data_IF_706104026791
#
_entry.id   IF_706104026791
#
_cell.length_a   1.000
_cell.length_b   1.000
_cell.length_c   1.000
_cell.angle_alpha   90.00
_cell.angle_beta   90.00
_cell.angle_gamma   90.00
#
_symmetry.space_group_name_H-M   'P 1'
#
loop_
_entity.id
_entity.type
_entity.pdbx_description
1 polymer ?
#
# COMPACT_ATOMS: atom_id res chain seq x y z
N UNK A 1 23.75 19.37 10.37
CA UNK A 1 23.43 19.35 9.01
C UNK A 1 22.79 18.10 8.75
N UNK A 2 21.39 18.02 7.98
CA UNK A 2 20.37 17.19 7.80
C UNK A 2 20.35 17.02 6.46
N UNK A 3 20.89 16.75 5.41
CA UNK A 3 21.55 16.34 4.15
C UNK A 3 20.69 15.36 3.71
N UNK A 4 20.45 14.57 4.81
CA UNK A 4 20.39 12.53 4.11
C UNK A 4 19.08 12.59 3.69
N UNK A 5 18.32 13.01 3.76
CA UNK A 5 17.06 12.54 3.39
C UNK A 5 16.52 12.38 1.48
N UNK A 6 17.45 13.49 0.91
CA UNK A 6 17.02 14.01 -0.08
C UNK A 6 17.62 12.85 -1.02
N UNK A 7 19.12 12.67 -0.61
CA UNK A 7 19.59 11.42 -1.41
C UNK A 7 18.83 10.54 -1.38
N UNK A 8 19.21 10.15 -0.19
CA UNK A 8 17.93 8.55 -0.32
C UNK A 8 16.75 8.40 -0.67
N UNK A 9 16.53 9.80 -1.02
CA UNK A 9 14.79 10.06 -1.96
C UNK A 9 14.86 9.71 -3.68
N UNK A 10 16.11 10.29 -3.99
CA UNK A 10 16.30 10.22 -4.77
C UNK A 10 16.64 9.10 -5.55
N UNK A 11 17.75 8.44 -4.48
CA UNK A 11 18.02 6.84 -5.21
C UNK A 11 16.83 5.73 -5.23
N UNK A 12 16.00 6.18 -4.28
CA UNK A 12 14.22 5.30 -4.64
C UNK A 12 14.03 5.79 -5.81
N UNK A 13 13.52 7.01 -6.29
CA UNK A 13 13.09 7.36 -7.43
C UNK A 13 13.93 6.43 -8.86
N UNK A 14 14.97 6.66 -8.52
CA UNK A 14 15.54 6.17 -9.38
C UNK A 14 15.90 4.74 -9.74
N UNK A 15 15.83 3.54 -8.94
CA UNK A 15 15.01 2.67 -8.16
C UNK A 15 13.58 2.35 -9.14
N UNK A 16 12.88 2.96 -8.54
CA UNK A 16 11.44 2.67 -9.17
C UNK A 16 11.39 2.92 -10.54
N UNK A 17 12.17 4.16 -11.36
CA UNK A 17 12.16 4.64 -12.61
C UNK A 17 13.03 3.57 -13.36
N UNK A 18 14.01 2.99 -12.97
CA UNK A 18 14.99 2.02 -13.75
C UNK A 18 15.05 0.27 -13.99
N UNK A 19 13.76 0.41 -12.42
CA UNK A 19 13.64 -1.14 -11.64
C UNK A 19 12.57 -2.29 -13.10
N UNK A 20 13.28 -3.15 -13.90
CA UNK A 20 12.34 -3.74 -14.60
C UNK A 20 12.62 -5.34 -14.66
N UNK A 21 12.65 -5.71 -13.09
CA UNK A 21 12.51 -6.94 -12.70
C UNK A 21 11.17 -7.43 -12.33
N UNK A 22 10.48 -8.30 -13.31
CA UNK A 22 9.75 -8.44 -12.80
C UNK A 22 9.43 -9.92 -11.68
N UNK A 23 10.37 -10.67 -11.39
CA UNK A 23 10.02 -11.12 -10.57
C UNK A 23 10.54 -10.68 -8.66
N UNK A 24 10.86 -9.74 -9.02
CA UNK A 24 11.13 -8.13 -7.99
C UNK A 24 9.56 -8.04 -7.55
N UNK A 25 9.06 -7.25 -8.61
CA UNK A 25 7.88 -6.48 -8.32
C UNK A 25 6.68 -7.43 -8.02
N UNK A 26 6.78 -8.97 -8.73
CA UNK A 26 5.62 -9.46 -8.25
C UNK A 26 5.76 -10.10 -6.85
N UNK A 27 7.26 -10.79 -6.17
CA UNK A 27 7.35 -10.70 -5.04
C UNK A 27 6.80 -10.20 -3.95
N UNK A 28 7.36 -8.48 -4.04
CA UNK A 28 7.00 -7.24 -3.24
C UNK A 28 5.35 -7.33 -3.54
N UNK A 29 4.36 -7.69 -4.60
CA UNK A 29 3.14 -8.03 -4.65
C UNK A 29 2.66 -8.73 -3.58
N UNK A 30 3.15 -9.59 -3.53
CA UNK A 30 3.07 -11.24 -2.93
C UNK A 30 3.04 -11.03 -1.18
N UNK A 31 4.07 -10.08 -1.00
CA UNK A 31 4.85 -10.02 0.20
C UNK A 31 3.60 -9.07 1.45
N UNK A 32 3.32 -7.83 0.41
CA UNK A 32 2.22 -6.84 0.36
C UNK A 32 0.88 -7.48 0.65
N UNK A 33 0.12 -8.86 -0.41
CA UNK A 33 -0.61 -9.22 0.22
C UNK A 33 -0.93 -10.42 1.16
N UNK A 34 0.33 -10.94 1.33
CA UNK A 34 0.80 -11.61 2.90
C UNK A 34 0.08 -11.05 4.11
N UNK A 35 1.22 -9.46 4.07
CA UNK A 35 1.28 -8.72 4.76
C UNK A 35 -0.53 -7.96 5.79
N UNK A 36 -1.04 -7.85 4.13
CA UNK A 36 -2.44 -7.44 4.29
C UNK A 36 -3.58 -8.51 4.64
N UNK A 37 -3.23 -10.14 4.57
CA UNK A 37 -3.87 -11.14 4.98
C UNK A 37 -3.61 -11.16 6.31
N UNK A 38 -2.75 -11.02 7.14
CA UNK A 38 -2.18 -11.34 8.18
C UNK A 38 -2.51 -9.98 9.14
N UNK A 39 -2.67 -9.06 8.96
CA UNK A 39 -3.64 -7.99 9.21
C UNK A 39 -4.89 -7.91 9.33
N UNK A 40 -5.59 -8.43 8.99
CA UNK A 40 -7.29 -8.43 8.85
C UNK A 40 -7.62 -9.78 9.53
N UNK A 41 -6.77 -10.45 9.88
CA UNK A 41 -6.71 -11.56 11.02
C UNK A 41 -6.65 -10.99 12.18
N UNK A 42 -5.25 -10.64 12.37
CA UNK A 42 -5.18 -9.26 13.43
C UNK A 42 -6.27 -8.67 14.21
N UNK A 43 -7.47 -7.82 12.98
CA UNK A 43 -8.16 -6.89 13.57
C UNK A 43 -9.75 -7.83 13.83
N UNK A 44 -10.37 -6.78 14.81
CA UNK A 44 -12.04 -7.35 15.23
C UNK A 44 -12.44 -7.19 13.72
N UNK A 45 -13.15 -7.48 12.69
CA UNK A 45 -14.18 -7.30 11.91
C UNK A 45 -14.72 -6.75 11.86
N UNK A 46 -15.94 -6.63 13.19
CA UNK A 46 -17.00 -5.71 13.54
C UNK A 46 -16.50 -4.47 13.51
N UNK A 47 -15.70 -4.52 14.28
CA UNK A 47 -15.76 -2.79 14.77
C UNK A 47 -14.89 -2.35 13.35
N UNK A 48 -13.97 -3.08 12.57
CA UNK A 48 -13.27 -2.60 11.30
C UNK A 48 -14.30 -2.22 10.63
N UNK A 49 -15.55 -2.95 10.33
CA UNK A 49 -16.78 -2.39 9.43
C UNK A 49 -17.25 -1.56 9.88
N UNK A 50 -17.68 -1.41 10.95
CA UNK A 50 -18.14 0.11 11.83
C UNK A 50 -17.53 0.85 11.57
N UNK A 51 -16.20 1.22 11.75
CA UNK A 51 -15.03 2.44 11.62
C UNK A 51 -15.38 2.64 9.87
N UNK A 52 -14.93 1.76 8.86
CA UNK A 52 -15.31 1.95 7.75
C UNK A 52 -16.29 2.30 7.35
N UNK A 53 -17.49 1.90 7.60
CA UNK A 53 -18.84 2.70 7.77
C UNK A 53 -19.13 4.53 7.74
N UNK A 54 -18.33 4.28 9.21
CA UNK A 54 -18.45 5.56 9.78
C UNK A 54 -17.49 6.62 8.98
N UNK A 55 -16.08 6.36 8.52
CA UNK A 55 -15.59 7.39 7.90
C UNK A 55 -15.65 7.11 6.27
N UNK A 56 -16.78 6.33 5.79
CA UNK A 56 -17.65 6.63 4.62
C UNK A 56 -18.21 7.95 4.64
N UNK A 57 -19.16 7.77 5.41
CA UNK A 57 -20.87 8.83 6.12
C UNK A 57 -20.08 9.83 6.35
N UNK A 58 -18.33 10.04 6.79
CA UNK A 58 -18.27 11.10 7.20
C UNK A 58 -17.51 11.69 6.00
N UNK A 59 -16.71 11.35 4.88
CA UNK A 59 -15.84 11.47 4.13
C UNK A 59 -17.76 12.09 2.66
N UNK A 60 -19.18 11.47 3.13
CA UNK A 60 -20.02 12.34 2.25
C UNK A 60 -20.58 13.44 2.80
N UNK A 61 -19.75 13.79 3.97
CA UNK A 61 -20.50 15.11 4.53
C UNK A 61 -21.35 15.00 6.20
N UNK A 62 -21.03 13.56 6.62
CA UNK A 62 -21.99 13.50 7.53
C UNK A 62 -21.63 13.64 8.85
N UNK A 63 -22.04 15.21 9.65
CA UNK A 63 -21.08 15.63 10.57
C UNK A 63 -21.30 15.08 11.87
N UNK A 64 -22.12 14.30 12.08
CA UNK A 64 -22.18 13.43 13.21
C UNK A 64 -20.86 12.11 13.09
N UNK A 65 -20.55 11.60 12.01
CA UNK A 65 -19.91 10.83 11.74
C UNK A 65 -18.36 11.30 11.57
N UNK A 66 -18.17 12.51 11.53
CA UNK A 66 -16.52 12.95 11.42
C UNK A 66 -16.43 13.30 12.63
N UNK A 67 -17.40 13.11 13.99
CA UNK A 67 -16.95 14.13 14.74
C UNK A 67 -16.71 12.70 15.79
N UNK A 68 -17.68 11.16 15.70
CA UNK A 68 -17.40 10.16 16.07
C UNK A 68 -15.82 9.42 15.71
N UNK A 69 -15.71 9.83 14.45
CA UNK A 69 -14.31 9.67 13.73
C UNK A 69 -13.41 10.00 14.27
N UNK A 70 -13.11 11.47 15.03
CA UNK A 70 -12.11 12.00 15.67
C UNK A 70 -11.72 11.31 17.14
N UNK A 71 -12.34 9.88 17.45
CA UNK A 71 -12.18 9.53 18.74
C UNK A 71 -11.56 7.64 18.43
N UNK A 72 -11.89 7.34 17.41
CA UNK A 72 -11.90 6.16 17.01
C UNK A 72 -10.88 5.31 16.02
N UNK A 73 -9.99 4.57 15.81
CA UNK A 73 -9.48 3.99 17.14
C UNK A 73 -9.10 4.41 18.21
N UNK A 74 -8.70 4.75 19.24
CA UNK A 74 -7.71 5.24 20.39
C UNK A 74 -6.19 6.03 19.31
N UNK A 75 -6.21 7.02 19.64
CA UNK A 75 -4.48 7.23 18.93
C UNK A 75 -3.61 6.59 19.61
N UNK A 76 -2.84 5.71 19.04
CA UNK A 76 -2.08 4.92 19.35
C UNK A 76 -2.30 3.70 20.05
N UNK A 77 -3.55 2.59 19.81
CA UNK A 77 -3.97 1.94 20.11
C UNK A 77 -3.54 0.56 19.03
N UNK A 78 -3.25 -0.48 19.20
CA UNK A 78 -2.74 -1.37 18.38
C UNK A 78 -3.95 -1.46 17.39
N UNK A 79 -5.29 -1.01 17.33
CA UNK A 79 -6.39 -1.62 16.23
C UNK A 79 -5.87 -0.36 15.21
N UNK A 80 -5.61 0.88 15.54
CA UNK A 80 -4.79 2.27 14.92
C UNK A 80 -4.26 1.97 14.37
N UNK A 81 -3.13 1.30 14.53
CA UNK A 81 -1.70 1.22 13.51
C UNK A 81 -1.84 -0.33 12.86
N UNK A 82 -2.68 -1.29 13.40
CA UNK A 82 -3.19 -2.14 12.63
C UNK A 82 -3.84 -1.28 11.06
N UNK A 83 -4.91 -0.75 11.49
CA UNK A 83 -5.94 -0.02 10.64
C UNK A 83 -4.99 1.15 9.55
N UNK A 84 -4.01 1.75 9.95
CA UNK A 84 -3.51 2.52 9.46
C UNK A 84 -2.24 1.78 8.83
N UNK A 85 -1.37 0.53 8.70
CA UNK A 85 -0.67 -0.39 7.98
C UNK A 85 -2.09 -0.70 6.87
N UNK A 86 -2.75 -1.10 7.13
CA UNK A 86 -3.45 -2.19 6.42
C UNK A 86 -3.91 -0.62 4.67
N UNK A 87 -4.71 0.76 5.27
CA UNK A 87 -4.68 1.37 4.50
C UNK A 87 -3.27 2.29 3.85
N UNK A 88 -2.53 2.41 4.33
CA UNK A 88 -0.91 2.45 3.44
C UNK A 88 -0.90 1.27 2.73
N UNK A 89 -0.72 0.30 3.17
CA UNK A 89 -0.42 -0.72 1.61
C UNK A 89 -1.71 -1.15 0.82
N UNK A 90 -2.65 -0.63 1.21
CA UNK A 90 -3.99 -0.49 0.14
C UNK A 90 -3.50 0.87 -1.34
N UNK A 91 -3.10 1.99 -0.36
CA UNK A 91 -2.47 3.01 -1.28
C UNK A 91 -1.30 2.55 -2.15
N UNK A 92 -0.90 1.86 -1.31
CA UNK A 92 0.73 1.59 -2.29
C UNK A 92 0.35 0.27 -3.39
N UNK A 93 -0.81 -0.20 -3.10
CA UNK A 93 -0.70 -1.77 -4.02
C UNK A 93 -0.53 -1.23 -5.55
N UNK A 94 -1.92 -0.29 -6.20
CA UNK A 94 -1.73 0.06 -7.24
C UNK A 94 -0.38 0.65 -7.63
N UNK A 95 0.35 1.06 -6.90
CA UNK A 95 1.63 1.58 -7.67
C UNK A 95 2.24 0.19 -7.84
N UNK A 96 2.58 -0.39 -6.65
CA UNK A 96 3.12 -1.41 -7.31
C UNK A 96 2.58 -2.47 -8.40
N UNK A 97 1.31 -2.80 -8.92
CA UNK A 97 0.80 -3.31 -9.92
C UNK A 97 1.25 -2.91 -10.94
N UNK A 98 1.21 -1.31 -11.32
CA UNK A 98 1.81 -0.61 -12.40
C UNK A 98 3.52 -1.02 -12.84
N UNK A 99 3.87 -0.75 -11.56
CA UNK A 99 5.48 -1.11 -12.25
C UNK A 99 5.62 -2.65 -12.36
N UNK A 100 4.85 -3.53 -11.74
CA UNK A 100 4.69 -4.76 -12.44
C UNK A 100 4.45 -5.11 -13.78
N UNK A 101 3.38 -4.13 -14.21
CA UNK A 101 3.17 -3.97 -15.35
C UNK A 101 4.03 -3.75 -16.63
N UNK A 102 5.06 -2.54 -15.94
CA UNK A 102 5.27 -1.89 -16.84
C UNK A 102 7.16 -2.53 -16.90
N UNK A 103 7.45 -3.62 -16.22
CA UNK A 103 7.93 -4.62 -15.80
C UNK A 103 7.86 -5.43 -17.00
N UNK A 104 6.81 -6.18 -16.85
CA UNK A 104 6.06 -7.61 -17.84
C UNK A 104 6.01 -6.77 -19.22
N UNK A 105 5.89 -5.62 -19.36
CA UNK A 105 5.73 -5.22 -21.05
C UNK A 105 6.59 -5.11 -21.31
N UNK A 106 7.98 -4.94 -20.73
CA UNK A 106 9.39 -4.61 -21.43
C UNK A 106 10.08 -5.96 -21.63
N UNK A 107 10.07 -6.98 -20.92
CA UNK A 107 10.26 -8.44 -21.24
C UNK A 107 9.55 -8.79 -21.96
N UNK A 108 8.14 -8.86 -22.65
CA UNK A 108 7.70 -8.88 -23.55
C UNK A 108 8.21 -8.40 -24.91
N UNK A 109 8.50 -6.93 -25.09
CA UNK A 109 8.77 -6.35 -25.73
C UNK A 109 10.77 -6.42 -26.50
N UNK A 110 11.06 -7.27 -25.22
CA UNK A 110 12.30 -7.79 -25.54
C UNK A 110 12.75 -9.09 -26.34
N UNK A 111 11.49 -9.93 -26.66
CA UNK A 111 11.17 -11.25 -27.29
C UNK A 111 12.18 -12.48 -26.15
N UNK A 112 11.83 -13.55 -26.60
CA UNK A 112 12.31 -14.98 -26.02
C UNK A 112 13.85 -14.46 -26.72
N UNK A 113 15.00 -14.99 -25.76
CA UNK A 113 16.38 -14.58 -26.34
C UNK A 113 16.15 -15.76 -27.38
N UNK A 114 16.61 -15.10 -28.46
CA UNK A 114 16.71 -16.07 -29.75
C UNK A 114 17.64 -17.84 -29.58
N UNK A 115 16.91 -18.11 -30.41
CA UNK A 115 17.61 -19.10 -31.04
C UNK A 115 18.28 -18.70 -31.98
N UNK A 116 19.94 -18.54 -31.26
CA UNK A 116 20.90 -18.73 -32.32
C UNK A 116 21.87 -19.57 -32.30
#
# INVERSE_FOLDING_TARGET
MVEKPVAEIAELIADLKNNYDVEYWGALLDEFEHRVAGLHKSIDGAKYTEWGLLALQALQGDNQAQSLLNGMPPAGSEEKKIMDEIALLYLVQPVLRHYLFRATNRRQEQGPPGHQ
#
